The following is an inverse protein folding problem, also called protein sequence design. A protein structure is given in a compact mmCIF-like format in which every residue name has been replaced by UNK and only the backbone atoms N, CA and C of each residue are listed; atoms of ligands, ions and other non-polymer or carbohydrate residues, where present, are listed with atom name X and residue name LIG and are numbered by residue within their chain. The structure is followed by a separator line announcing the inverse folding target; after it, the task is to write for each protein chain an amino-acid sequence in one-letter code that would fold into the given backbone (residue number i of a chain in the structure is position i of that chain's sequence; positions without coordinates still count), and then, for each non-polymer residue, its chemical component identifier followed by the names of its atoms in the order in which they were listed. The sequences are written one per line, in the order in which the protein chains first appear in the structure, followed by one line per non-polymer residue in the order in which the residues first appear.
data_IF_873237970240
#
_entry.id   IF_873237970240
#
_cell.length_a   1.000
_cell.length_b   1.000
_cell.length_c   1.000
_cell.angle_alpha   90.00
_cell.angle_beta   90.00
_cell.angle_gamma   90.00
#
_symmetry.space_group_name_H-M   'P 1'
#
loop_
_entity.id
_entity.type
_entity.pdbx_description
1 polymer ?
#
# COMPACT_ATOMS: atom_id res chain seq x y z
N UNK A 1 -45.12 54.83 -34.81
CA UNK A 1 -45.19 53.15 -34.32
C UNK A 1 -44.13 53.15 -34.19
N UNK A 2 -43.60 52.86 -32.55
CA UNK A 2 -42.19 52.18 -32.39
C UNK A 2 -41.41 50.86 -32.89
N UNK A 3 -40.48 50.82 -32.99
CA UNK A 3 -39.34 49.73 -33.50
C UNK A 3 -38.45 50.14 -32.65
N UNK A 4 -38.70 49.37 -31.26
CA UNK A 4 -37.58 49.00 -30.38
C UNK A 4 -36.80 48.05 -30.38
N UNK A 5 -35.53 48.22 -30.38
CA UNK A 5 -34.40 47.15 -29.91
C UNK A 5 -34.53 45.91 -29.60
N UNK A 6 -33.83 44.43 -30.22
CA UNK A 6 -33.47 43.41 -29.35
C UNK A 6 -31.49 43.32 -30.13
N UNK A 7 -31.11 43.77 -29.29
CA UNK A 7 -29.50 43.23 -28.84
C UNK A 7 -29.49 42.74 -27.58
N UNK A 8 -29.13 40.89 -27.54
CA UNK A 8 -29.36 40.19 -26.64
C UNK A 8 -27.94 39.64 -26.91
N UNK A 9 -27.17 40.17 -26.63
CA UNK A 9 -25.07 39.36 -25.77
C UNK A 9 -25.03 38.34 -26.05
N UNK A 10 -24.85 37.58 -26.79
CA UNK A 10 -24.37 36.38 -26.28
C UNK A 10 -23.02 36.67 -25.83
N UNK A 11 -22.56 36.40 -24.01
CA UNK A 11 -21.70 36.32 -23.75
C UNK A 11 -21.68 35.29 -22.64
N UNK A 12 -20.80 34.23 -22.44
CA UNK A 12 -20.95 33.48 -20.80
C UNK A 12 -21.11 31.96 -21.05
N UNK A 13 -20.39 31.37 -21.67
CA UNK A 13 -20.26 29.81 -21.45
C UNK A 13 -19.48 29.10 -21.74
N UNK A 14 -18.04 29.73 -21.48
CA UNK A 14 -16.87 29.25 -21.62
C UNK A 14 -16.09 28.91 -20.22
N UNK A 15 -16.18 29.54 -19.10
CA UNK A 15 -15.25 29.51 -18.03
C UNK A 15 -15.90 28.53 -16.73
N UNK A 16 -16.61 27.42 -16.97
CA UNK A 16 -17.51 27.00 -15.38
C UNK A 16 -16.55 25.07 -15.62
N UNK A 17 -15.84 24.56 -17.32
CA UNK A 17 -15.26 23.42 -17.28
C UNK A 17 -14.16 22.98 -16.76
N UNK A 18 -12.90 24.29 -16.89
CA UNK A 18 -12.09 24.27 -16.55
C UNK A 18 -11.65 24.21 -14.96
N UNK A 19 -12.62 25.09 -14.06
CA UNK A 19 -12.60 25.08 -12.55
C UNK A 19 -12.60 23.71 -11.49
N UNK A 20 -13.71 22.87 -12.60
CA UNK A 20 -14.01 21.77 -12.14
C UNK A 20 -12.72 20.62 -12.14
N UNK A 21 -12.52 20.76 -13.36
CA UNK A 21 -11.58 19.64 -13.01
C UNK A 21 -10.03 19.69 -11.92
N UNK A 22 -9.74 21.12 -12.31
CA UNK A 22 -8.68 21.49 -11.30
C UNK A 22 -8.90 21.96 -9.71
N UNK A 23 -10.02 21.88 -9.41
CA UNK A 23 -10.79 21.37 -7.87
C UNK A 23 -10.79 20.42 -7.54
N UNK A 24 -11.54 19.32 -8.61
CA UNK A 24 -11.14 17.97 -8.66
C UNK A 24 -9.41 17.20 -8.34
N UNK A 25 -8.89 17.61 -9.41
CA UNK A 25 -7.01 17.14 -9.04
C UNK A 25 -6.65 18.00 -7.68
N UNK A 26 -6.54 19.13 -7.40
CA UNK A 26 -6.40 19.70 -6.11
C UNK A 26 -7.27 18.74 -4.92
N UNK A 27 -8.34 18.58 -4.95
CA UNK A 27 -9.21 17.76 -4.13
C UNK A 27 -8.50 16.06 -3.82
N UNK A 28 -8.25 15.59 -5.07
CA UNK A 28 -7.51 13.99 -5.16
C UNK A 28 -5.85 14.20 -4.59
N UNK A 29 -5.19 15.73 -4.98
CA UNK A 29 -3.79 15.75 -4.17
C UNK A 29 -3.76 15.77 -2.98
N UNK A 30 -5.08 16.52 -2.17
CA UNK A 30 -5.15 16.66 -1.16
C UNK A 30 -5.57 15.57 -0.19
N UNK A 31 -6.14 14.53 -0.84
CA UNK A 31 -6.48 13.34 -0.09
C UNK A 31 -5.31 12.32 0.15
N UNK A 32 -4.48 12.51 -0.95
CA UNK A 32 -3.31 11.45 -1.22
C UNK A 32 -1.72 12.29 -0.08
N UNK A 33 -1.85 13.47 0.03
CA UNK A 33 -1.14 13.84 0.50
C UNK A 33 -1.25 13.98 2.44
N UNK A 34 -2.56 14.26 2.33
CA UNK A 34 -3.28 14.05 3.55
C UNK A 34 -3.46 12.26 4.38
N UNK A 35 -3.13 10.83 3.35
CA UNK A 35 -2.70 10.14 3.93
C UNK A 35 -1.68 9.31 3.29
N UNK A 36 -0.42 10.16 3.62
CA UNK A 36 1.08 9.69 3.34
C UNK A 36 1.26 9.07 4.59
N UNK A 37 1.46 7.55 4.51
CA UNK A 37 1.78 7.08 5.78
C UNK A 37 3.80 6.36 5.50
N UNK A 38 3.75 5.34 7.27
CA UNK A 38 4.55 4.82 6.71
C UNK A 38 4.98 3.39 7.17
N UNK A 39 5.00 2.46 6.51
CA UNK A 39 5.01 0.77 7.28
C UNK A 39 6.13 1.26 8.42
N UNK A 40 5.80 0.84 9.55
CA UNK A 40 6.48 0.78 10.87
C UNK A 40 7.92 -0.09 11.19
N UNK A 41 7.45 -1.35 10.37
CA UNK A 41 8.44 -2.16 10.40
C UNK A 41 10.11 -1.49 10.09
N UNK A 42 9.94 -0.38 9.32
CA UNK A 42 11.05 0.55 9.29
C UNK A 42 11.59 0.73 9.96
N UNK A 43 11.30 1.26 11.49
CA UNK A 43 11.54 1.83 12.89
C UNK A 43 11.82 0.91 13.88
N UNK A 44 11.39 -0.98 13.59
CA UNK A 44 10.95 -1.71 14.16
C UNK A 44 12.01 -1.52 15.17
N UNK A 45 12.96 -1.33 15.32
CA UNK A 45 14.01 -1.26 16.54
C UNK A 45 13.80 -0.47 17.68
N UNK A 46 13.66 0.73 16.90
CA UNK A 46 13.36 2.16 17.57
C UNK A 46 12.17 2.02 18.27
N UNK A 47 10.86 1.58 17.69
CA UNK A 47 9.80 1.09 17.95
C UNK A 47 10.08 -0.12 19.51
N UNK A 48 10.64 -0.73 19.24
CA UNK A 48 10.86 -1.99 20.34
C UNK A 48 11.72 -1.39 21.70
N UNK A 49 12.53 0.01 21.49
CA UNK A 49 12.88 0.53 22.62
C UNK A 49 12.42 2.03 22.95
N UNK A 50 11.50 2.30 22.18
CA UNK A 50 10.54 3.29 22.84
C UNK A 50 9.96 3.68 21.59
N UNK A 51 8.52 3.11 21.47
CA UNK A 51 6.89 3.36 20.59
C UNK A 51 6.99 4.86 20.83
N UNK A 52 6.22 5.08 22.15
CA UNK A 52 5.66 6.38 22.39
C UNK A 52 7.12 7.71 21.48
N UNK A 53 7.90 7.36 21.38
CA UNK A 53 8.94 8.69 21.14
C UNK A 53 9.57 8.39 19.46
N UNK A 54 9.32 7.37 19.26
CA UNK A 54 9.27 6.84 17.87
C UNK A 54 8.35 7.30 16.93
N UNK A 55 6.91 6.76 17.41
CA UNK A 55 5.32 7.51 16.82
C UNK A 55 5.72 9.05 16.91
N UNK A 56 6.00 9.68 18.22
CA UNK A 56 6.02 11.64 17.62
C UNK A 56 7.10 11.67 16.32
N UNK A 57 8.28 10.91 16.67
CA UNK A 57 9.26 11.77 15.78
C UNK A 57 9.31 10.82 14.01
N UNK A 58 8.19 10.38 13.94
CA UNK A 58 7.29 9.71 12.47
C UNK A 58 6.11 11.13 12.89
N UNK A 59 5.66 11.53 13.37
CA UNK A 59 4.89 12.28 12.93
C UNK A 59 5.27 13.67 12.57
N UNK A 60 6.72 14.20 13.45
CA UNK A 60 7.25 15.18 13.28
C UNK A 60 7.78 15.37 12.45
N UNK A 61 8.35 14.22 11.39
CA UNK A 61 8.47 14.21 10.11
C UNK A 61 7.48 14.84 8.84
N UNK A 62 6.66 14.05 8.95
CA UNK A 62 5.46 14.53 8.19
C UNK A 62 4.36 13.61 7.96
N UNK A 63 4.34 12.48 8.54
CA UNK A 63 3.37 11.28 8.34
C UNK A 63 1.92 11.63 8.73
N UNK A 64 1.00 10.76 8.21
CA UNK A 64 -0.26 11.00 8.90
C UNK A 64 -0.91 9.89 9.34
N UNK A 65 -0.20 8.92 8.87
CA UNK A 65 -0.67 7.15 9.28
C UNK A 65 0.31 6.28 9.48
N UNK A 66 0.18 5.35 10.03
CA UNK A 66 1.00 4.20 10.66
C UNK A 66 0.62 2.87 10.30
N UNK A 67 1.03 2.49 9.25
CA UNK A 67 1.05 0.79 8.61
C UNK A 67 1.61 0.21 9.60
N UNK A 68 0.87 -0.65 10.65
CA UNK A 68 1.24 -1.20 11.83
C UNK A 68 1.52 -2.99 11.27
N UNK A 69 2.37 -3.52 12.00
CA UNK A 69 2.75 -5.18 12.18
C UNK A 69 2.38 -5.76 13.03
N UNK A 70 2.30 -7.21 13.49
CA UNK A 70 1.85 -7.74 14.30
C UNK A 70 0.58 -7.92 14.75
N UNK A 71 -0.22 -7.42 14.01
CA UNK A 71 -1.96 -7.38 14.40
C UNK A 71 -2.35 -8.88 14.51
N UNK A 72 -2.92 -9.25 15.60
CA UNK A 72 -3.92 -8.60 16.12
C UNK A 72 -2.89 -7.94 17.78
N UNK A 73 -1.77 -8.40 17.88
CA UNK A 73 -0.68 -8.12 18.58
C UNK A 73 0.19 -6.38 19.20
N UNK A 74 -0.53 -6.06 18.59
CA UNK A 74 0.20 -4.48 18.86
C UNK A 74 -0.20 -3.13 19.45
N UNK A 75 -0.80 -3.58 20.48
CA UNK A 75 -1.90 -2.67 21.33
C UNK A 75 -1.59 -1.43 21.88
N UNK A 76 0.26 -1.38 21.74
CA UNK A 76 0.82 -0.34 22.83
C UNK A 76 1.55 0.58 21.41
N UNK A 77 1.20 -0.29 20.21
CA UNK A 77 1.89 0.58 19.12
C UNK A 77 0.33 1.59 18.41
N UNK A 78 -0.42 0.74 18.23
CA UNK A 78 -2.04 1.43 18.17
C UNK A 78 -1.96 2.75 18.87
N UNK A 79 -1.90 2.23 20.26
CA UNK A 79 -1.84 3.31 21.45
C UNK A 79 -0.78 4.61 21.65
N UNK A 80 0.46 4.50 21.16
CA UNK A 80 1.55 5.11 20.47
C UNK A 80 1.14 6.17 19.35
N UNK A 81 0.48 5.20 18.11
CA UNK A 81 0.39 6.08 17.18
C UNK A 81 -0.86 7.19 17.56
N UNK A 82 -1.63 6.37 18.11
CA UNK A 82 -2.87 7.64 18.12
C UNK A 82 -2.53 8.87 19.45
N UNK A 83 -1.49 8.90 20.51
CA UNK A 83 -1.35 9.32 21.34
C UNK A 83 -0.39 10.77 20.54
N UNK A 84 0.07 9.97 19.18
CA UNK A 84 0.51 11.30 18.35
C UNK A 84 0.28 11.94 17.32
N UNK A 85 -1.08 11.12 17.21
CA UNK A 85 -1.99 11.67 16.57
C UNK A 85 -2.07 11.50 14.64
N UNK A 86 -1.40 10.36 14.86
CA UNK A 86 -0.78 8.95 13.03
C UNK A 86 -2.26 8.39 13.73
N UNK A 87 -3.09 8.21 12.53
CA UNK A 87 -3.96 6.78 11.99
C UNK A 87 -3.42 5.96 11.09
N UNK A 88 -4.38 4.45 12.14
CA UNK A 88 -4.15 3.49 11.76
C UNK A 88 -5.11 2.74 10.92
N UNK A 89 -4.70 3.08 9.49
CA UNK A 89 -5.52 2.54 8.99
C UNK A 89 -5.05 0.91 8.16
N UNK A 90 -4.25 0.72 8.14
CA UNK A 90 -3.68 -0.32 7.80
C UNK A 90 -2.90 -1.33 8.83
N UNK A 91 -3.14 -2.86 9.08
CA UNK A 91 -2.23 -3.61 9.91
C UNK A 91 -1.54 -4.63 8.53
N UNK A 92 -0.33 -5.16 8.45
CA UNK A 92 0.04 -6.27 8.52
C UNK A 92 0.04 -7.02 9.71
N UNK A 93 -0.81 -8.45 9.40
CA UNK A 93 -1.64 -9.31 10.74
C UNK A 93 -1.16 -10.24 10.21
N UNK A 94 -1.32 -11.64 11.36
CA UNK A 94 -1.32 -12.71 11.78
C UNK A 94 -1.57 -13.60 10.42
N UNK A 95 -1.12 -13.51 9.23
CA UNK A 95 -1.19 -14.10 8.32
C UNK A 95 -2.04 -15.04 7.95
N UNK A 96 -1.79 -16.27 8.55
CA UNK A 96 -1.46 -17.55 8.78
C UNK A 96 -2.87 -18.17 8.77
N UNK A 97 -3.78 -17.54 9.90
CA UNK A 97 -5.60 -17.93 9.96
C UNK A 97 -6.07 -17.80 8.95
N UNK A 98 -5.45 -16.93 7.55
CA UNK A 98 -5.80 -16.57 6.33
C UNK A 98 -5.39 -17.69 5.46
N UNK A 99 -4.01 -17.73 5.41
CA UNK A 99 -3.53 -18.36 4.36
C UNK A 99 -3.77 -19.68 4.42
N UNK A 100 -3.43 -20.65 6.22
CA UNK A 100 -3.31 -21.90 6.30
C UNK A 100 -4.30 -21.73 7.32
N UNK A 101 -6.09 -21.53 7.23
CA UNK A 101 -7.05 -21.77 8.40
C UNK A 101 -7.09 -22.48 8.68
N UNK A 102 -7.27 -23.07 10.01
CA UNK A 102 -7.24 -24.05 11.40
C UNK A 102 -8.41 -25.01 10.79
N UNK A 103 -9.40 -23.75 10.15
CA UNK A 103 -11.27 -24.69 10.18
C UNK A 103 -11.73 -24.01 8.91
N UNK A 104 -12.32 -24.59 8.38
CA UNK A 104 -13.20 -24.17 7.16
C UNK A 104 -14.10 -22.55 7.22
N UNK A 105 -14.16 -22.63 8.45
CA UNK A 105 -15.32 -21.24 9.00
C UNK A 105 -14.03 -20.20 9.52
N UNK A 106 -12.91 -20.52 9.03
CA UNK A 106 -12.07 -19.26 9.74
C UNK A 106 -11.81 -18.68 10.86
N UNK A 107 -11.94 -19.19 11.90
CA UNK A 107 -12.75 -18.56 13.19
C UNK A 107 -11.73 -18.07 14.04
N UNK A 108 -9.97 -18.27 13.60
CA UNK A 108 -9.55 -17.54 14.47
C UNK A 108 -9.00 -15.86 13.25
N UNK A 109 -9.11 -16.27 11.81
CA UNK A 109 -9.49 -15.08 11.11
C UNK A 109 -10.42 -14.08 11.55
N UNK A 110 -11.67 -14.72 11.61
CA UNK A 110 -12.74 -14.01 12.41
C UNK A 110 -12.51 -13.16 13.36
N UNK A 111 -11.91 -13.92 14.46
CA UNK A 111 -10.92 -12.83 15.86
C UNK A 111 -10.37 -11.74 15.83
N UNK A 112 -9.75 -11.57 14.34
CA UNK A 112 -8.91 -11.10 13.76
C UNK A 112 -9.60 -9.83 13.41
N UNK A 113 -10.34 -9.99 12.91
CA UNK A 113 -11.34 -9.37 11.53
C UNK A 113 -12.71 -8.24 12.86
N UNK A 114 -12.88 -9.01 13.87
CA UNK A 114 -13.89 -8.30 15.03
C UNK A 114 -12.47 -7.23 15.33
N UNK A 115 -11.73 -7.47 16.30
CA UNK A 115 -10.44 -6.64 16.55
C UNK A 115 -10.43 -5.70 15.78
N UNK A 116 -9.96 -5.65 14.03
CA UNK A 116 -9.92 -4.73 13.30
C UNK A 116 -10.83 -3.94 13.58
N UNK A 117 -12.23 -4.23 13.19
CA UNK A 117 -13.54 -3.78 13.31
C UNK A 117 -13.79 -2.95 14.62
N UNK A 118 -13.62 -3.31 15.93
CA UNK A 118 -13.42 -2.37 17.44
C UNK A 118 -12.39 -1.15 16.91
N UNK A 119 -11.50 -1.43 16.37
CA UNK A 119 -10.38 -0.09 15.98
C UNK A 119 -10.92 0.80 14.78
N UNK A 120 -11.65 0.52 13.84
CA UNK A 120 -12.25 1.11 12.65
C UNK A 120 -11.09 0.81 11.92
N UNK A 121 -10.37 -0.15 11.59
CA UNK A 121 -9.34 -0.85 10.35
C UNK A 121 -9.60 -0.65 9.40
N UNK A 122 -9.06 -0.17 8.39
CA UNK A 122 -9.31 -0.08 7.19
C UNK A 122 -9.04 -1.28 5.97
N UNK A 123 -7.58 -1.54 6.46
CA UNK A 123 -7.25 -2.84 5.64
C UNK A 123 -6.56 -3.56 6.74
N UNK A 124 -6.38 -4.65 6.62
CA UNK A 124 -5.59 -6.19 6.56
C UNK A 124 -4.83 -6.41 5.49
N UNK A 125 -3.50 -6.70 5.71
CA UNK A 125 -2.88 -7.06 4.49
C UNK A 125 -2.17 -8.08 5.30
N UNK A 126 -2.13 -9.44 4.14
CA UNK A 126 -1.19 -10.47 3.89
C UNK A 126 0.17 -9.85 3.33
N UNK A 127 1.05 -10.20 4.75
CA UNK A 127 2.29 -9.71 4.00
C UNK A 127 3.87 -10.41 3.52
N UNK A 128 2.97 -11.51 3.61
CA UNK A 128 4.43 -12.50 2.87
C UNK A 128 3.93 -13.86 3.25
N UNK A 129 4.17 -14.86 2.20
CA UNK A 129 3.80 -16.21 2.58
C UNK A 129 5.22 -16.73 2.24
N UNK A 130 5.25 -18.02 3.32
CA UNK A 130 6.14 -18.80 3.84
C UNK A 130 6.18 -20.39 2.48
N UNK A 131 7.85 -20.12 2.40
CA UNK A 131 8.08 -21.81 1.41
C UNK A 131 7.06 -22.62 1.09
N UNK A 132 6.65 -22.91 2.34
CA UNK A 132 5.64 -24.37 2.40
C UNK A 132 4.23 -23.70 1.03
N UNK A 133 4.28 -23.17 1.57
CA UNK A 133 2.81 -22.58 1.05
C UNK A 133 3.04 -21.78 -0.31
N UNK A 134 4.02 -21.39 -1.43
CA UNK A 134 4.83 -20.88 -2.81
C UNK A 134 5.30 -21.82 -3.75
N UNK A 135 5.50 -23.31 -3.23
CA UNK A 135 6.58 -24.47 -3.70
C UNK A 135 6.17 -24.33 -5.32
N UNK A 136 5.21 -24.24 -6.10
CA UNK A 136 4.31 -24.58 -7.03
C UNK A 136 3.20 -23.54 -7.43
N UNK A 137 2.51 -23.59 -8.42
CA UNK A 137 1.32 -22.61 -9.06
C UNK A 137 0.03 -23.30 -8.66
N UNK A 138 0.34 -24.43 -7.73
CA UNK A 138 -0.82 -25.05 -7.37
C UNK A 138 -0.75 -24.89 -5.95
N UNK A 139 0.07 -24.62 -5.13
CA UNK A 139 0.35 -23.71 -4.04
C UNK A 139 0.02 -22.46 -3.76
N UNK A 140 0.15 -21.96 -4.72
CA UNK A 140 -0.63 -20.42 -5.08
C UNK A 140 -2.28 -20.10 -5.56
N UNK A 141 -2.84 -21.34 -6.22
CA UNK A 141 -3.93 -21.35 -6.33
C UNK A 141 -4.92 -21.72 -4.92
N UNK A 142 -4.08 -22.60 -3.88
CA UNK A 142 -4.57 -23.28 -2.56
C UNK A 142 -5.03 -21.82 -2.01
N UNK A 143 -3.54 -20.91 -1.98
CA UNK A 143 -3.92 -20.00 -1.30
C UNK A 143 -4.40 -19.01 -1.68
N UNK A 144 -4.76 -18.53 -2.88
CA UNK A 144 -5.58 -17.72 -3.29
C UNK A 144 -7.48 -17.93 -3.29
N UNK A 145 -7.75 -19.02 -3.23
CA UNK A 145 -8.77 -19.87 -2.81
C UNK A 145 -9.10 -19.57 -1.22
N UNK A 146 -7.89 -19.79 -0.29
CA UNK A 146 -8.11 -19.33 0.77
C UNK A 146 -8.50 -17.52 1.20
N UNK A 147 -7.70 -16.90 0.88
CA UNK A 147 -7.56 -15.22 0.19
C UNK A 147 -8.69 -14.91 -0.06
N UNK A 148 -9.71 -15.62 -0.67
CA UNK A 148 -11.13 -15.01 -1.18
C UNK A 148 -12.15 -15.66 -0.12
N UNK A 149 -11.94 -16.79 0.51
CA UNK A 149 -12.80 -17.03 1.10
C UNK A 149 -12.72 -15.68 2.54
N UNK A 150 -11.43 -15.69 3.16
CA UNK A 150 -11.12 -14.67 4.11
C UNK A 150 -11.49 -12.97 3.32
N UNK A 151 -11.48 -12.63 2.51
CA UNK A 151 -11.44 -11.52 1.89
C UNK A 151 -13.41 -11.06 1.85
N UNK A 152 -14.33 -12.29 1.71
CA UNK A 152 -15.58 -11.83 1.99
C UNK A 152 -15.71 -11.80 3.43
N UNK A 153 -14.89 -12.67 4.32
CA UNK A 153 -15.26 -12.25 5.60
C UNK A 153 -15.20 -10.79 6.46
N UNK A 154 -14.14 -10.33 5.89
CA UNK A 154 -13.10 -8.60 5.92
C UNK A 154 -14.41 -7.89 5.35
N UNK A 155 -15.07 -8.21 4.26
CA UNK A 155 -15.70 -7.24 3.72
C UNK A 155 -17.09 -7.01 4.30
N UNK A 156 -17.50 -8.10 4.71
CA UNK A 156 -18.59 -7.94 5.89
C UNK A 156 -18.52 -6.91 7.10
N UNK A 157 -17.56 -7.17 7.60
CA UNK A 157 -17.14 -6.13 8.49
C UNK A 157 -16.48 -4.97 8.22
N UNK A 158 -16.50 -4.86 6.63
CA UNK A 158 -15.76 -3.01 6.37
C UNK A 158 -14.69 -3.05 6.50
N UNK A 159 -14.18 -4.01 6.04
CA UNK A 159 -12.37 -4.11 6.34
C UNK A 159 -11.89 -4.92 4.81
N UNK A 160 -11.01 -4.19 3.97
CA UNK A 160 -10.51 -4.52 2.91
C UNK A 160 -8.72 -5.47 3.22
N UNK A 161 -9.29 -7.21 2.55
CA UNK A 161 -8.26 -7.55 2.70
C UNK A 161 -7.41 -7.16 1.40
N UNK A 162 -5.77 -7.30 1.71
CA UNK A 162 -4.84 -6.81 0.77
C UNK A 162 -3.90 -7.91 0.67
N UNK A 163 -3.19 -8.12 -0.03
CA UNK A 163 -1.87 -9.38 -0.42
C UNK A 163 -1.07 -8.21 -1.09
N UNK A 164 0.15 -8.00 0.36
CA UNK A 164 1.62 -7.39 -0.28
C UNK A 164 2.53 -8.07 -0.90
N UNK A 165 2.64 -7.94 -2.02
CA UNK A 165 4.17 -8.48 -2.81
C UNK A 165 5.56 -8.46 -2.48
N UNK A 166 6.41 -9.32 -2.62
CA UNK A 166 7.99 -9.47 -2.58
C UNK A 166 8.35 -9.68 -4.05
N UNK A 167 9.69 -9.95 -4.25
CA UNK A 167 9.72 -10.10 -5.68
C UNK A 167 9.68 -11.80 -5.75
N UNK A 168 9.79 -12.63 -4.71
CA UNK A 168 9.72 -14.09 -5.29
C UNK A 168 8.52 -14.75 -5.96
N UNK A 169 7.24 -13.58 -5.89
CA UNK A 169 5.94 -14.34 -6.44
C UNK A 169 6.22 -14.40 -8.31
N UNK A 170 7.30 -13.72 -8.44
CA UNK A 170 7.28 -13.38 -10.03
C UNK A 170 8.23 -14.14 -10.02
N UNK A 171 9.39 -15.09 -9.96
CA UNK A 171 10.13 -15.76 -9.96
C UNK A 171 9.10 -17.04 -11.25
N UNK A 172 10.02 -17.41 -12.25
CA UNK A 172 9.09 -17.95 -13.28
C UNK A 172 9.15 -19.31 -12.37
N UNK A 173 7.90 -20.19 -12.69
CA UNK A 173 7.35 -21.53 -12.35
C UNK A 173 6.86 -21.87 -13.70
N UNK A 174 6.63 -23.06 -14.55
CA UNK A 174 6.12 -23.67 -14.92
C UNK A 174 5.42 -23.28 -16.16
N UNK A 175 6.12 -21.44 -17.12
CA UNK A 175 5.79 -21.40 -18.16
C UNK A 175 4.93 -19.92 -17.42
N UNK A 176 4.55 -19.73 -16.16
CA UNK A 176 3.87 -18.83 -15.41
C UNK A 176 4.47 -18.03 -14.18
N UNK A 177 3.96 -17.60 -13.40
CA UNK A 177 4.74 -17.01 -12.10
C UNK A 177 3.45 -17.17 -10.87
N UNK A 178 4.14 -17.27 -9.42
CA UNK A 178 2.75 -16.72 -8.58
C UNK A 178 2.02 -15.37 -8.29
N UNK A 179 2.49 -14.88 -8.64
CA UNK A 179 1.94 -13.59 -9.21
C UNK A 179 0.80 -13.09 -10.22
N UNK A 180 1.35 -13.86 -10.98
CA UNK A 180 -0.29 -13.64 -12.72
C UNK A 180 -1.28 -14.69 -11.89
N UNK A 181 -0.54 -15.97 -10.91
CA UNK A 181 -1.73 -16.34 -10.26
C UNK A 181 -2.67 -15.84 -9.71
N UNK A 182 -1.94 -15.07 -8.68
CA UNK A 182 -3.02 -14.26 -8.04
C UNK A 182 -3.73 -13.16 -8.81
N UNK A 183 -3.36 -12.74 -10.14
CA UNK A 183 -4.16 -11.78 -10.95
C UNK A 183 -4.92 -12.19 -11.02
N UNK A 184 -5.06 -13.78 -12.01
CA UNK A 184 -5.61 -14.48 -12.69
C UNK A 184 -7.13 -14.96 -11.13
N UNK A 185 -6.84 -15.82 -9.87
CA UNK A 185 -7.42 -16.26 -8.95
C UNK A 185 -8.33 -15.48 -7.89
N UNK A 186 -7.65 -14.09 -7.60
CA UNK A 186 -8.33 -13.38 -6.90
C UNK A 186 -9.40 -12.52 -7.52
N UNK A 187 -11.00 -13.24 -6.01
CA UNK A 187 -12.22 -12.66 -6.35
C UNK A 187 -12.22 -11.17 -6.62
N UNK A 188 -13.20 -10.45 -6.65
CA UNK A 188 -12.74 -8.52 -6.87
C UNK A 188 -12.82 -8.13 -5.29
N UNK A 189 -12.70 -8.97 -4.04
CA UNK A 189 -13.02 -8.20 -2.95
C UNK A 189 -11.31 -8.35 -2.57
N UNK A 190 -10.86 -9.53 -3.01
CA UNK A 190 -9.34 -8.97 -2.70
C UNK A 190 -8.84 -8.84 -3.37
N UNK A 191 -7.54 -7.95 -2.51
CA UNK A 191 -6.80 -6.77 -3.47
C UNK A 191 -5.15 -6.76 -3.33
N UNK A 192 -4.73 -5.78 -4.18
CA UNK A 192 -3.35 -5.46 -4.21
C UNK A 192 -2.84 -4.30 -3.10
N UNK A 193 -2.04 -4.59 -2.16
CA UNK A 193 -0.83 -3.49 -1.98
C UNK A 193 0.57 -3.77 -2.67
N UNK A 194 0.56 -3.26 -3.41
CA UNK A 194 1.38 -3.35 -4.55
C UNK A 194 2.69 -2.40 -3.83
N UNK A 195 4.23 -3.18 -3.69
CA UNK A 195 5.20 -2.61 -2.95
C UNK A 195 6.01 -2.35 -4.70
N UNK A 196 6.33 -1.85 -5.07
CA UNK A 196 6.86 -0.99 -6.36
C UNK A 196 8.63 -1.48 -6.33
N UNK A 197 9.51 -1.97 -4.79
CA UNK A 197 10.78 -2.17 -4.79
C UNK A 197 10.74 -3.26 -5.26
N UNK A 198 10.17 -4.51 -5.01
CA UNK A 198 10.04 -5.82 -5.10
C UNK A 198 8.99 -6.14 -6.49
N UNK A 199 8.30 -5.23 -6.80
CA UNK A 199 8.11 -5.32 -8.36
C UNK A 199 9.55 -5.36 -9.20
N UNK A 200 9.99 -3.63 -9.16
CA UNK A 200 11.05 -3.59 -9.77
C UNK A 200 12.28 -4.41 -9.61
N UNK A 201 12.55 -5.01 -8.26
CA UNK A 201 13.36 -6.26 -8.30
C UNK A 201 13.67 -7.39 -9.03
N UNK A 202 12.08 -7.58 -9.37
CA UNK A 202 11.65 -8.55 -10.42
C UNK A 202 11.93 -8.27 -11.46
N UNK A 203 12.63 -7.12 -11.90
CA UNK A 203 12.52 -6.78 -13.63
C UNK A 203 11.15 -6.35 -14.41
N UNK A 204 9.98 -6.00 -13.28
CA UNK A 204 8.90 -5.53 -14.10
C UNK A 204 8.86 -3.75 -13.67
N UNK A 205 8.02 -3.48 -14.59
CA UNK A 205 7.78 -1.98 -14.43
C UNK A 205 6.69 -1.70 -13.39
N UNK A 206 6.82 -1.17 -12.52
CA UNK A 206 5.68 -0.71 -11.41
C UNK A 206 4.40 -0.31 -11.96
N UNK A 207 4.74 0.58 -12.25
CA UNK A 207 3.84 2.00 -13.55
C UNK A 207 3.24 1.18 -14.01
N UNK A 208 3.94 0.20 -15.28
CA UNK A 208 2.72 -0.83 -15.96
C UNK A 208 2.25 -1.27 -15.25
N UNK A 209 2.58 -2.26 -14.26
CA UNK A 209 1.73 -2.97 -13.25
C UNK A 209 0.72 -2.37 -12.59
N UNK A 210 0.80 -0.97 -11.90
CA UNK A 210 -0.06 -0.64 -11.40
C UNK A 210 -1.47 -0.40 -12.63
N UNK A 211 -1.28 0.21 -13.35
CA UNK A 211 -1.88 0.22 -14.64
C UNK A 211 -2.51 -1.11 -15.05
N UNK A 212 -2.21 -1.81 -15.56
CA UNK A 212 -2.79 -3.48 -15.08
C UNK A 212 -3.70 -3.48 -14.37
N UNK A 213 -3.32 -3.55 -13.15
CA UNK A 213 -4.46 -4.05 -11.95
C UNK A 213 -5.41 -2.71 -11.81
N UNK A 214 -5.25 -1.70 -12.40
CA UNK A 214 -6.32 -1.11 -11.93
C UNK A 214 -6.51 -0.55 -10.79
N UNK A 215 -8.37 -0.86 -10.34
CA UNK A 215 -9.25 -0.68 -9.62
C UNK A 215 -8.69 -2.21 -8.45
N UNK A 216 -7.88 -2.49 -8.38
CA UNK A 216 -7.63 -3.78 -8.01
C UNK A 216 -6.20 -3.62 -7.31
N UNK A 217 -5.57 -2.67 -6.84
CA UNK A 217 -4.86 -1.86 -6.21
C UNK A 217 -5.72 -0.72 -5.09
N UNK A 218 -5.31 -1.70 -3.44
CA UNK A 218 -5.98 -0.67 -2.84
C UNK A 218 -4.92 0.28 -1.68
N UNK A 219 -3.55 0.10 -2.01
CA UNK A 219 -2.41 0.91 -1.65
C UNK A 219 -1.50 0.17 -2.16
N UNK A 220 -0.22 1.63 -2.04
CA UNK A 220 1.06 1.41 -1.90
C UNK A 220 1.80 0.92 -1.25
N UNK A 221 2.98 0.16 -1.54
CA UNK A 221 4.19 0.63 -0.55
C UNK A 221 5.48 1.43 -1.72
N UNK A 222 5.59 2.33 -1.06
CA UNK A 222 6.95 3.37 -1.79
C UNK A 222 7.83 2.85 -1.06
N UNK A 223 8.83 2.55 -1.80
CA UNK A 223 10.32 1.97 -1.42
C UNK A 223 11.21 1.74 -2.78
N UNK A 224 12.33 2.77 -2.41
CA UNK A 224 13.27 2.76 -3.49
C UNK A 224 14.09 2.10 -3.96
N UNK A 225 14.67 1.16 -4.91
CA UNK A 225 15.94 0.49 -5.31
C UNK A 225 17.25 1.21 -5.98
N UNK A 226 17.95 0.89 -5.33
CA UNK A 226 19.62 1.25 -5.46
C UNK A 226 19.88 0.97 -6.80
N UNK A 227 20.37 1.80 -7.78
CA UNK A 227 20.74 1.83 -9.08
C UNK A 227 22.26 1.32 -9.34
N UNK A 228 21.85 0.51 -11.10
CA UNK A 228 22.66 -0.40 -11.48
C UNK A 228 23.04 -1.95 -10.50
N UNK A 229 21.85 -2.32 -10.32
CA UNK A 229 21.33 -3.81 -9.89
C UNK A 229 21.37 -4.94 -10.83
N UNK A 230 21.67 -5.74 -11.31
CA UNK A 230 22.04 -6.98 -12.40
C UNK A 230 20.03 -7.66 -11.55
N UNK A 231 19.18 -7.51 -13.03
CA UNK A 231 17.67 -7.43 -12.44
C UNK A 231 17.42 -8.80 -13.47
N UNK A 232 16.48 -9.70 -13.35
CA UNK A 232 16.13 -9.59 -12.13
C UNK A 232 16.51 -10.43 -10.79
N UNK A 233 16.09 -9.86 -9.62
CA UNK A 233 16.62 -11.13 -7.90
C UNK A 233 15.56 -11.20 -6.94
N UNK A 234 14.74 -12.52 -7.06
CA UNK A 234 13.74 -13.08 -6.92
C UNK A 234 14.36 -13.72 -5.45
N UNK A 235 14.11 -13.34 -4.47
CA UNK A 235 14.12 -12.95 -2.57
C UNK A 235 15.37 -12.60 -2.42
N UNK A 236 16.23 -13.26 -1.67
CA UNK A 236 17.36 -12.71 -0.67
C UNK A 236 18.17 -11.14 -1.41
N UNK A 237 17.60 -9.88 -0.75
CA UNK A 237 18.30 -8.20 -0.92
C UNK A 237 19.30 -8.37 -0.40
N UNK A 238 20.09 -7.57 -0.85
CA UNK A 238 21.64 -7.14 -0.28
C UNK A 238 21.13 -5.92 0.53
N UNK A 239 21.35 -5.51 2.10
CA UNK A 239 21.31 -4.06 2.61
C UNK A 239 21.50 -3.24 1.80
N UNK A 240 22.30 -2.41 0.92
CA UNK A 240 22.47 -1.75 0.44
C UNK A 240 22.32 -1.22 -0.85
N UNK A 241 20.88 -2.20 -1.59
CA UNK A 241 19.86 -2.39 -2.35
C UNK A 241 18.99 -1.86 -1.78
N UNK A 242 18.31 -1.47 -0.38
CA UNK A 242 17.10 -0.22 0.02
C UNK A 242 17.77 1.11 0.36
N UNK A 243 16.94 1.95 -0.93
CA UNK A 243 17.04 3.73 -0.77
C UNK A 243 16.30 4.01 -0.05
N UNK A 244 16.53 5.65 0.35
CA UNK A 244 15.50 6.48 0.28
C UNK A 244 14.86 6.64 -0.72
N UNK A 245 13.42 7.25 -0.80
CA UNK A 245 12.82 7.67 -1.99
C UNK A 245 13.74 9.19 -2.61
N UNK A 246 13.71 9.04 -3.72
CA UNK A 246 14.75 9.72 -4.98
C UNK A 246 15.91 9.29 -4.68
N UNK A 247 16.36 8.23 -4.03
CA UNK A 247 17.89 8.11 -4.45
C UNK A 247 18.14 6.80 -4.77
N UNK A 248 16.89 6.20 -5.45
CA UNK A 248 17.19 5.26 -6.37
C UNK A 248 16.89 5.49 -7.73
N UNK A 249 16.18 3.94 -7.91
CA UNK A 249 16.34 4.23 -9.68
C UNK A 249 14.65 4.27 -9.99
N UNK A 250 13.45 3.80 -9.03
CA UNK A 250 12.48 3.90 -9.61
C UNK A 250 11.69 5.31 -9.85
N UNK A 251 11.17 5.66 -10.49
CA UNK A 251 10.33 7.07 -11.23
C UNK A 251 8.71 6.97 -10.12
N UNK A 252 9.46 7.54 -8.94
CA UNK A 252 8.41 7.73 -7.35
C UNK A 252 6.54 8.56 -8.30
N UNK A 253 7.07 9.61 -8.91
CA UNK A 253 6.15 10.91 -9.13
C UNK A 253 5.62 9.85 -10.33
N UNK A 254 5.89 9.04 -10.98
CA UNK A 254 5.22 8.23 -11.79
C UNK A 254 4.09 7.03 -11.59
N UNK A 255 4.91 6.27 -10.50
CA UNK A 255 4.16 5.59 -9.69
C UNK A 255 2.88 5.93 -9.02
N UNK A 256 3.23 7.55 -7.95
CA UNK A 256 2.26 8.06 -7.49
C UNK A 256 1.00 8.44 -8.51
N UNK A 257 1.53 8.67 -9.54
CA UNK A 257 0.18 9.08 -10.55
C UNK A 257 -0.25 7.93 -10.64
N UNK A 258 -0.18 6.47 -11.42
CA UNK A 258 -0.47 6.00 -11.63
C UNK A 258 -1.71 5.60 -10.34
N UNK A 259 -0.83 5.19 -9.28
CA UNK A 259 -2.05 4.67 -7.65
C UNK A 259 -2.80 5.22 -7.88
N UNK A 260 -2.60 6.87 -8.58
CA UNK A 260 -4.22 7.70 -8.00
C UNK A 260 -5.32 7.65 -8.97
N UNK A 261 -4.62 7.03 -10.42
CA UNK A 261 -5.51 6.83 -11.37
C UNK A 261 -6.57 5.91 -11.04
N UNK A 262 -5.45 5.03 -10.24
CA UNK A 262 -6.13 3.17 -10.01
C UNK A 262 -7.25 3.88 -8.65
N UNK A 263 -7.08 5.18 -8.36
CA UNK A 263 -8.39 4.94 -7.47
C UNK A 263 -7.77 5.05 -5.76
N UNK A 264 -6.08 4.93 -5.58
CA UNK A 264 -5.52 4.82 -4.41
C UNK A 264 -5.52 6.06 -3.94
N UNK A 265 -6.00 6.42 -2.34
CA UNK A 265 -5.56 7.07 -1.28
C UNK A 265 -4.65 6.64 -0.49
N UNK A 266 -4.16 5.61 -0.22
CA UNK A 266 -2.99 5.39 1.10
C UNK A 266 -1.92 4.63 0.59
N UNK A 267 -0.50 5.67 0.61
CA UNK A 267 0.64 5.45 0.07
C UNK A 267 1.40 4.79 1.76
N UNK A 268 1.96 4.24 1.47
CA UNK A 268 3.28 3.47 3.40
C UNK A 268 4.49 4.05 2.25
N UNK A 269 5.17 4.72 3.24
CA UNK A 269 6.85 4.88 2.77
C UNK A 269 7.44 3.64 3.77
N UNK A 270 8.15 2.54 2.85
CA UNK A 270 9.18 1.33 4.13
C UNK A 270 10.43 1.66 3.56
N UNK A 271 11.32 1.25 4.27
CA UNK A 271 13.18 1.51 4.02
C UNK A 271 13.54 0.07 5.15
N UNK A 272 13.63 -1.08 4.39
CA UNK A 272 13.98 -1.96 5.44
C UNK A 272 15.34 -1.93 6.31
N UNK A 273 16.06 -1.67 6.13
CA UNK A 273 17.71 -1.67 5.79
C UNK A 273 18.42 -0.46 6.37
N UNK A 274 17.72 0.50 6.84
CA UNK A 274 18.55 1.92 6.61
C UNK A 274 19.65 1.78 7.75
N UNK A 275 20.75 2.11 7.74
CA UNK A 275 21.81 2.41 8.96
C UNK A 275 20.76 4.00 10.36
N UNK A 276 20.46 4.39 10.01
CA UNK A 276 19.76 5.25 10.29
C UNK A 276 17.94 5.42 10.54
N UNK A 277 17.60 4.78 10.57
CA UNK A 277 15.31 4.74 9.95
C UNK A 277 15.70 6.02 10.39
N UNK A 278 15.48 6.84 11.72
CA UNK A 278 15.01 7.94 11.73
C UNK A 278 15.33 9.48 10.85
N UNK A 279 16.56 8.98 10.44
CA UNK A 279 17.01 9.99 9.19
C UNK A 279 16.46 9.70 7.88
N UNK A 280 16.27 8.37 7.49
CA UNK A 280 16.14 7.68 6.32
C UNK A 280 14.30 8.10 6.04
N UNK A 281 13.52 8.09 7.19
CA UNK A 281 12.26 8.58 7.35
C UNK A 281 11.55 10.19 6.67
N UNK A 282 12.81 10.99 7.53
CA UNK A 282 12.68 12.02 7.22
C UNK A 282 13.22 12.72 5.57
N UNK A 283 13.84 12.06 4.97
CA UNK A 283 14.74 12.15 3.83
C UNK A 283 13.63 11.78 2.69
N UNK A 284 12.95 10.38 3.12
CA UNK A 284 11.90 10.15 1.86
C UNK A 284 10.71 11.18 2.17
N UNK A 285 10.26 11.47 3.50
CA UNK A 285 9.36 12.64 3.36
C UNK A 285 9.53 13.62 2.59
N UNK A 286 11.07 14.47 2.88
CA UNK A 286 11.92 15.46 2.00
C UNK A 286 11.40 15.35 0.87
N UNK A 287 12.22 14.07 0.18
CA UNK A 287 11.35 13.74 -1.12
C UNK A 287 9.91 14.25 -1.45
N UNK A 288 9.18 13.21 -1.08
CA UNK A 288 8.06 13.46 -1.46
C UNK A 288 7.08 15.09 -1.27
N UNK A 289 8.03 15.72 -0.39
CA UNK A 289 7.27 17.52 -0.23
C UNK A 289 7.47 18.03 -1.32
N UNK A 290 8.52 17.77 -2.44
CA UNK A 290 9.08 18.19 -3.55
C UNK A 290 8.89 18.46 -4.20
N UNK A 291 7.30 16.76 -4.60
CA UNK A 291 7.05 16.69 -5.79
C UNK A 291 5.45 17.31 -5.82
#
# INVERSE_FOLDING_TARGET
MNRRNFLRTSAGTSLFAGTSATLQALAKDGVYRANIGLQVYTLRDQLKADAPGTMKAMAEAGYKQAELYGFPKCDDLIKAAKDNGLKVNSCHFEWETAVNPSDEGFSDFKKIVEKAKGINLGHLVVPYLHDKDRKDLDGYKRVAGNLNKAAVIAKEAGIQLAYHNHSFEYQPMGGSNGYEVFIKEFAPEMKFEVDVFWVQAAGIDPVGLIKKLKDRVSQLHLKDLKKGLELPIYGGMPKEAFKELGNGMIPMEPVIEAGRAAGVVHCHVEQDQSPDPIASIKESMKYLKGL
#
